data_IF_117058036703
#
_entry.id   IF_117058036703
#
_cell.length_a   1.000
_cell.length_b   1.000
_cell.length_c   1.000
_cell.angle_alpha   90.00
_cell.angle_beta   90.00
_cell.angle_gamma   90.00
#
_symmetry.space_group_name_H-M   'P 1'
#
loop_
_entity.id
_entity.type
_entity.pdbx_description
1 polymer ?
#
# COMPACT_ATOMS: atom_id res chain seq x y z
N UNK A 1 35.51 12.09 63.31
CA UNK A 1 36.45 10.90 63.92
C UNK A 1 36.13 8.92 62.97
N UNK A 2 34.96 8.78 63.07
CA UNK A 2 35.10 7.19 62.73
C UNK A 2 34.79 7.06 61.19
N UNK A 3 35.06 7.96 60.65
CA UNK A 3 34.56 7.83 59.18
C UNK A 3 36.14 8.31 58.23
N UNK A 4 37.22 8.60 59.45
CA UNK A 4 38.44 9.34 58.43
C UNK A 4 39.27 7.86 58.63
N UNK A 5 39.03 6.97 59.42
CA UNK A 5 39.91 5.93 59.70
C UNK A 5 39.70 4.54 58.79
N UNK A 6 38.14 4.73 58.72
CA UNK A 6 37.85 3.42 57.92
C UNK A 6 38.67 3.90 56.09
N UNK A 7 38.21 5.15 55.45
CA UNK A 7 38.52 5.34 54.33
C UNK A 7 40.51 5.43 53.88
N UNK A 8 40.97 5.37 54.92
CA UNK A 8 42.61 5.08 55.26
C UNK A 8 42.82 3.68 55.00
N UNK A 9 41.91 2.62 55.87
CA UNK A 9 42.35 1.53 56.21
C UNK A 9 42.02 0.75 54.14
N UNK A 10 41.34 1.45 53.42
CA UNK A 10 40.55 1.15 52.04
C UNK A 10 41.79 1.26 51.17
N UNK A 11 41.95 2.51 51.14
CA UNK A 11 43.41 3.01 50.45
C UNK A 11 44.52 2.04 50.78
N UNK A 12 45.03 1.73 51.90
CA UNK A 12 46.15 0.85 52.33
C UNK A 12 46.12 -0.76 51.63
N UNK A 13 44.88 -0.86 51.22
CA UNK A 13 44.61 -2.35 50.54
C UNK A 13 44.61 -2.07 48.78
N UNK A 14 44.26 -1.00 48.35
CA UNK A 14 44.06 -0.99 46.83
C UNK A 14 45.45 -0.41 46.08
N UNK A 15 46.87 0.04 47.02
CA UNK A 15 47.33 0.79 46.48
C UNK A 15 47.25 2.10 46.02
N UNK A 16 45.94 2.84 45.96
CA UNK A 16 45.36 3.71 45.58
C UNK A 16 44.87 5.32 46.61
N UNK A 17 45.94 6.40 46.25
CA UNK A 17 45.66 7.00 47.15
C UNK A 17 44.26 8.00 47.61
N UNK A 18 44.33 8.79 48.63
CA UNK A 18 42.54 9.13 49.08
C UNK A 18 42.13 10.13 47.54
N UNK A 19 43.00 10.41 47.36
CA UNK A 19 42.32 11.72 46.21
C UNK A 19 42.03 10.87 45.05
N UNK A 20 42.49 9.78 44.56
CA UNK A 20 42.40 8.76 43.37
C UNK A 20 41.20 8.21 43.45
N UNK A 21 40.93 7.58 44.65
CA UNK A 21 39.88 7.10 44.84
C UNK A 21 38.18 7.76 44.93
N UNK A 22 38.57 9.28 45.40
CA UNK A 22 37.50 10.05 45.23
C UNK A 22 36.98 10.66 44.32
N UNK A 23 38.63 10.97 43.15
CA UNK A 23 37.74 11.64 41.22
C UNK A 23 37.59 9.80 40.95
N UNK A 24 37.58 8.99 41.23
CA UNK A 24 36.85 7.81 40.48
C UNK A 24 35.70 7.70 41.22
N UNK A 25 35.36 7.39 42.19
CA UNK A 25 34.19 7.08 43.17
C UNK A 25 32.87 8.90 42.14
N UNK A 26 34.10 10.17 42.13
CA UNK A 26 32.86 10.83 41.66
C UNK A 26 32.81 10.81 40.15
N UNK A 27 33.86 10.51 39.19
CA UNK A 27 33.44 9.68 38.05
C UNK A 27 32.21 8.34 37.92
N UNK A 28 32.23 7.75 38.29
CA UNK A 28 31.65 6.53 38.24
C UNK A 28 30.25 7.35 39.10
N UNK A 29 29.80 8.00 39.93
CA UNK A 29 28.31 8.88 40.07
C UNK A 29 28.31 9.38 38.96
N UNK A 30 29.29 10.41 38.41
CA UNK A 30 28.84 10.96 37.08
C UNK A 30 27.76 10.04 35.59
N UNK A 31 28.74 9.47 35.78
CA UNK A 31 28.35 7.92 34.67
C UNK A 31 27.34 7.47 35.04
N UNK A 32 26.74 7.02 36.79
CA UNK A 32 25.42 6.79 37.01
C UNK A 32 24.70 7.14 36.77
N UNK A 33 24.77 8.87 37.08
CA UNK A 33 23.59 9.68 37.23
C UNK A 33 22.90 10.19 35.34
N UNK A 34 24.13 10.24 34.40
CA UNK A 34 24.21 10.34 33.35
C UNK A 34 23.42 9.12 32.74
N UNK A 35 23.88 7.94 33.19
CA UNK A 35 22.73 6.54 32.61
C UNK A 35 21.49 6.39 32.80
N UNK A 36 21.46 7.02 34.25
CA UNK A 36 19.95 6.98 34.97
C UNK A 36 18.57 7.85 34.15
N UNK A 37 19.29 9.11 33.85
CA UNK A 37 18.70 10.11 33.24
C UNK A 37 18.60 9.94 31.60
N UNK A 38 19.47 9.20 30.97
CA UNK A 38 18.84 8.51 30.14
C UNK A 38 18.25 7.26 29.69
N UNK A 39 17.67 6.55 31.13
CA UNK A 39 16.69 5.43 31.27
C UNK A 39 15.33 6.32 31.43
N UNK A 40 15.83 7.28 32.09
CA UNK A 40 14.27 8.18 31.92
C UNK A 40 14.01 8.43 31.25
N UNK A 41 14.54 8.99 29.73
CA UNK A 41 14.67 9.86 28.96
C UNK A 41 14.12 8.40 27.66
N UNK A 42 14.62 7.21 27.81
CA UNK A 42 14.11 6.38 27.14
C UNK A 42 12.78 5.94 27.40
N UNK A 43 12.35 5.83 28.65
CA UNK A 43 10.85 5.24 29.03
C UNK A 43 10.08 6.24 29.05
N UNK A 44 10.07 7.86 28.32
CA UNK A 44 9.38 8.41 28.72
C UNK A 44 9.12 8.27 27.22
N UNK A 45 10.19 8.39 26.23
CA UNK A 45 9.78 7.95 24.43
C UNK A 45 9.23 6.83 24.17
N UNK A 46 9.61 5.80 25.41
CA UNK A 46 9.08 4.76 24.78
C UNK A 46 7.37 4.22 24.92
N UNK A 47 6.93 4.91 26.45
CA UNK A 47 5.42 5.52 26.46
C UNK A 47 4.99 6.37 25.94
N UNK A 48 5.53 7.54 24.86
CA UNK A 48 4.72 8.41 23.63
C UNK A 48 5.19 7.49 22.33
N UNK A 49 6.04 6.53 22.05
CA UNK A 49 5.86 5.85 20.82
C UNK A 49 5.06 4.55 20.87
N UNK A 50 4.78 4.34 22.48
CA UNK A 50 3.14 3.06 22.54
C UNK A 50 2.03 3.80 22.01
N UNK A 51 1.87 4.95 22.82
CA UNK A 51 0.55 5.46 22.65
C UNK A 51 0.49 5.93 21.16
N UNK A 52 1.56 6.38 20.20
CA UNK A 52 1.12 7.00 18.88
C UNK A 52 1.16 5.63 17.62
N UNK A 53 1.96 4.72 17.90
CA UNK A 53 1.43 3.58 17.63
C UNK A 53 0.09 2.83 17.49
N UNK A 54 -0.73 2.84 19.07
CA UNK A 54 -2.42 2.76 19.25
C UNK A 54 -2.98 3.57 18.46
N UNK A 55 -2.72 4.53 18.25
CA UNK A 55 -4.00 5.74 17.38
C UNK A 55 -3.31 5.30 16.36
N UNK A 56 -1.99 5.37 15.85
CA UNK A 56 -2.17 5.19 14.47
C UNK A 56 -2.84 3.60 13.85
N UNK A 57 -2.74 2.76 14.76
CA UNK A 57 -3.43 1.11 14.64
C UNK A 57 -4.86 1.67 14.55
N UNK A 58 -5.26 2.46 15.48
CA UNK A 58 -7.16 2.53 15.20
C UNK A 58 -6.91 3.42 13.97
N UNK A 59 -6.41 4.45 13.69
CA UNK A 59 -6.70 5.30 12.39
C UNK A 59 -6.64 4.24 11.38
N UNK A 60 -5.58 3.15 11.11
CA UNK A 60 -5.65 2.47 10.09
C UNK A 60 -6.66 1.39 9.92
N UNK A 61 -7.57 0.89 10.78
CA UNK A 61 -8.73 0.55 10.84
C UNK A 61 -9.53 1.05 10.15
N UNK A 62 -9.67 2.25 10.77
CA UNK A 62 -10.80 3.05 10.07
C UNK A 62 -10.71 3.32 8.84
N UNK A 63 -9.53 3.61 8.17
CA UNK A 63 -9.17 3.90 6.78
C UNK A 63 -9.37 2.74 6.08
N UNK A 64 -8.86 1.35 6.68
CA UNK A 64 -9.46 0.25 6.03
C UNK A 64 -10.70 -0.07 5.83
N UNK A 65 -11.18 0.12 6.77
CA UNK A 65 -12.92 -0.21 6.37
C UNK A 65 -13.41 0.81 5.79
N UNK A 66 -13.07 2.00 5.35
CA UNK A 66 -13.83 3.28 4.05
C UNK A 66 -13.29 2.86 3.00
N UNK A 67 -12.36 2.49 2.92
CA UNK A 67 -11.72 1.95 1.34
C UNK A 67 -12.34 0.50 0.89
N UNK A 68 -12.52 -0.18 2.07
CA UNK A 68 -13.25 -1.72 1.32
C UNK A 68 -15.04 -1.22 1.31
N UNK A 69 -15.42 -0.48 2.24
CA UNK A 69 -16.84 0.06 1.69
C UNK A 69 -16.89 1.08 0.60
N UNK A 70 -15.91 1.76 0.21
CA UNK A 70 -16.14 2.55 -1.29
C UNK A 70 -15.61 1.90 -2.13
N UNK A 71 -14.87 0.86 -2.15
CA UNK A 71 -14.65 -0.28 -2.97
C UNK A 71 -15.70 -1.31 -3.50
N UNK A 72 -16.77 -1.58 -2.37
CA UNK A 72 -17.74 -2.49 -2.65
C UNK A 72 -18.78 -1.67 -3.31
N UNK A 73 -19.06 -0.30 -2.91
CA UNK A 73 -19.96 0.53 -3.82
C UNK A 73 -19.51 0.66 -5.45
N UNK A 74 -18.44 1.24 -5.31
CA UNK A 74 -17.93 1.46 -7.03
C UNK A 74 -17.77 0.45 -7.67
N UNK A 75 -17.20 -0.59 -7.79
CA UNK A 75 -16.65 -2.07 -8.10
C UNK A 75 -18.23 -2.05 -8.32
N UNK A 76 -19.14 -2.26 -7.86
CA UNK A 76 -20.40 -2.59 -8.66
C UNK A 76 -21.73 -1.65 -8.92
N UNK A 77 -21.04 -0.38 -9.03
CA UNK A 77 -21.49 0.69 -10.18
C UNK A 77 -20.78 -0.14 -11.53
N UNK A 78 -19.27 0.22 -11.71
CA UNK A 78 -18.32 -0.61 -12.26
C UNK A 78 -19.18 -1.67 -13.33
N UNK A 79 -19.34 -2.56 -12.52
CA UNK A 79 -20.19 -3.71 -13.36
C UNK A 79 -21.47 -3.31 -14.04
N UNK A 80 -22.77 -3.01 -13.35
CA UNK A 80 -23.59 -2.14 -13.85
C UNK A 80 -23.41 -1.65 -15.23
N UNK A 81 -22.38 -1.20 -15.58
CA UNK A 81 -22.37 -0.45 -16.83
C UNK A 81 -22.41 -1.54 -18.23
N UNK A 82 -22.09 -2.78 -17.45
CA UNK A 82 -22.31 -4.01 -18.51
C UNK A 82 -23.52 -4.72 -18.32
N UNK A 83 -24.13 -4.89 -17.58
CA UNK A 83 -24.98 -5.50 -16.74
C UNK A 83 -24.82 -6.18 -16.23
N UNK A 84 -23.60 -6.31 -15.27
CA UNK A 84 -23.43 -7.35 -14.62
C UNK A 84 -23.31 -6.94 -12.67
N UNK A 85 -23.57 -7.99 -12.33
CA UNK A 85 -24.19 -7.71 -11.21
C UNK A 85 -22.59 -7.99 -9.84
N UNK A 86 -22.28 -7.80 -8.74
CA UNK A 86 -21.65 -8.60 -8.20
C UNK A 86 -20.91 -8.07 -7.20
N UNK A 87 -19.88 -8.69 -6.43
CA UNK A 87 -19.90 -8.59 -4.89
C UNK A 87 -18.52 -8.41 -4.82
N UNK A 88 -17.76 -7.61 -3.64
CA UNK A 88 -16.30 -7.57 -3.25
C UNK A 88 -16.38 -8.18 -1.70
N UNK A 89 -15.99 -9.39 -1.28
CA UNK A 89 -16.06 -10.00 -0.26
C UNK A 89 -14.31 -9.68 0.45
N UNK A 90 -13.84 -8.55 1.21
CA UNK A 90 -13.01 -8.28 1.67
C UNK A 90 -13.06 -9.39 3.45
N UNK A 91 -11.78 -9.86 3.20
CA UNK A 91 -11.43 -10.26 4.92
C UNK A 91 -10.36 -10.47 5.17
N UNK A 92 -10.24 -9.23 5.72
CA UNK A 92 -9.01 -8.77 6.76
C UNK A 92 -7.96 -9.42 8.00
N UNK A 93 -9.18 -10.43 8.15
CA UNK A 93 -8.72 -11.37 9.11
C UNK A 93 -7.51 -12.14 8.73
N UNK A 94 -8.28 -12.85 7.88
CA UNK A 94 -7.39 -13.98 6.71
C UNK A 94 -6.61 -13.37 6.10
N UNK A 95 -6.48 -12.20 5.11
CA UNK A 95 -6.16 -11.27 4.48
C UNK A 95 -6.57 -11.73 3.02
N UNK A 96 -7.41 -12.03 2.68
CA UNK A 96 -8.51 -12.64 1.81
C UNK A 96 -9.00 -11.70 0.61
N UNK A 97 -9.59 -11.37 -0.10
CA UNK A 97 -10.39 -10.87 -0.93
C UNK A 97 -10.78 -11.80 -2.27
N UNK A 98 -12.22 -11.82 -2.08
CA UNK A 98 -13.02 -12.87 -3.00
C UNK A 98 -13.72 -11.56 -3.75
N UNK A 99 -14.05 -12.20 -5.06
CA UNK A 99 -14.93 -11.36 -6.29
C UNK A 99 -15.64 -12.18 -6.35
N UNK A 100 -17.58 -12.33 -6.44
CA UNK A 100 -18.37 -12.85 -6.82
C UNK A 100 -19.02 -12.05 -8.01
N UNK A 101 -19.39 -12.66 -8.82
CA UNK A 101 -19.95 -11.91 -10.37
C UNK A 101 -20.85 -12.50 -11.00
N UNK A 102 -21.94 -12.34 -11.63
CA UNK A 102 -23.09 -12.75 -12.37
C UNK A 102 -23.21 -12.08 -13.47
N UNK A 103 -23.90 -11.99 -14.78
CA UNK A 103 -23.90 -11.45 -15.98
C UNK A 103 -25.73 -11.60 -16.33
N UNK A 104 -25.88 -10.65 -16.69
CA UNK A 104 -27.41 -10.47 -17.12
C UNK A 104 -28.31 -11.74 -17.99
N UNK A 105 -27.17 -12.67 -19.18
CA UNK A 105 -27.74 -14.00 -19.77
C UNK A 105 -28.11 -15.11 -18.75
N UNK A 106 -27.88 -15.64 -17.24
CA UNK A 106 -27.67 -15.44 -16.30
C UNK A 106 -29.17 -15.40 -15.51
N UNK A 107 -29.46 -14.39 -15.15
CA UNK A 107 -30.31 -13.71 -14.77
C UNK A 107 -31.45 -14.48 -14.34
N UNK A 108 -32.03 -15.18 -15.67
CA UNK A 108 -32.87 -16.49 -15.62
C UNK A 108 -33.54 -17.63 -15.14
N UNK A 109 -31.84 -17.61 -14.58
CA UNK A 109 -31.54 -19.24 -14.27
C UNK A 109 -31.29 -19.05 -12.83
N UNK A 110 -31.71 -19.89 -11.25
CA UNK A 110 -31.56 -19.46 -10.18
C UNK A 110 -30.49 -20.14 -9.46
N UNK A 111 -29.36 -20.00 -9.80
CA UNK A 111 -27.92 -20.05 -10.26
C UNK A 111 -26.94 -19.41 -9.81
N UNK A 112 -27.36 -19.29 -8.47
CA UNK A 112 -25.77 -19.29 -7.17
C UNK A 112 -24.66 -18.44 -8.22
N UNK A 113 -24.41 -17.37 -7.14
CA UNK A 113 -23.17 -16.46 -7.30
C UNK A 113 -21.80 -17.43 -7.38
N UNK A 114 -21.71 -16.77 -8.69
CA UNK A 114 -20.41 -17.57 -9.57
C UNK A 114 -18.98 -17.64 -8.76
N UNK A 115 -18.33 -18.50 -8.73
CA UNK A 115 -17.33 -18.40 -8.26
C UNK A 115 -16.12 -17.74 -9.57
N UNK A 116 -15.56 -16.86 -8.94
CA UNK A 116 -14.43 -16.58 -10.02
C UNK A 116 -13.87 -17.19 -10.88
N UNK A 117 -13.53 -18.58 -10.84
CA UNK A 117 -12.60 -19.58 -11.34
C UNK A 117 -13.91 -19.90 -12.44
N UNK A 118 -15.15 -19.70 -12.37
CA UNK A 118 -16.35 -20.33 -13.53
C UNK A 118 -16.94 -18.65 -14.32
N UNK A 119 -15.84 -18.02 -14.17
CA UNK A 119 -16.66 -16.91 -15.21
C UNK A 119 -15.86 -16.92 -16.51
N UNK A 120 -15.72 -16.67 -17.68
CA UNK A 120 -15.56 -16.70 -19.02
C UNK A 120 -13.83 -15.86 -19.13
N UNK A 121 -12.92 -16.32 -19.79
CA UNK A 121 -11.53 -15.42 -19.56
C UNK A 121 -12.12 -13.50 -20.03
N UNK A 122 -12.77 -13.31 -20.70
CA UNK A 122 -13.35 -11.80 -20.88
C UNK A 122 -13.96 -10.89 -19.57
N UNK A 123 -14.53 -11.74 -18.83
CA UNK A 123 -15.72 -11.66 -17.95
C UNK A 123 -14.73 -11.78 -16.72
N UNK A 124 -13.66 -12.34 -16.30
CA UNK A 124 -12.79 -12.42 -15.64
C UNK A 124 -12.16 -10.70 -15.21
N UNK A 125 -10.93 -10.63 -16.88
CA UNK A 125 -10.38 -9.17 -16.94
C UNK A 125 -11.59 -8.33 -16.34
N UNK A 126 -12.60 -8.38 -17.29
CA UNK A 126 -12.93 -7.25 -16.95
C UNK A 126 -13.69 -6.50 -15.55
N UNK A 127 -13.52 -7.83 -14.84
CA UNK A 127 -14.39 -7.98 -12.70
C UNK A 127 -12.73 -7.53 -12.47
N UNK A 128 -11.47 -7.64 -13.15
CA UNK A 128 -10.21 -7.24 -12.17
C UNK A 128 -9.89 -5.94 -13.01
N UNK A 129 -10.38 -5.16 -13.97
CA UNK A 129 -10.09 -3.70 -14.00
C UNK A 129 -11.33 -3.12 -13.33
N UNK A 130 -12.75 -3.83 -13.09
CA UNK A 130 -13.69 -2.67 -12.57
C UNK A 130 -13.26 -2.85 -10.92
N UNK A 131 -12.47 -3.69 -10.58
CA UNK A 131 -12.07 -4.07 -8.97
C UNK A 131 -10.86 -2.80 -9.04
N UNK A 132 -10.02 -2.87 -9.87
CA UNK A 132 -8.73 -1.81 -9.88
C UNK A 132 -9.40 -0.13 -10.11
N UNK A 133 -10.37 0.04 -11.27
CA UNK A 133 -10.95 1.35 -10.83
C UNK A 133 -11.52 1.54 -9.37
N UNK A 134 -12.26 0.81 -8.78
CA UNK A 134 -13.11 0.69 -7.85
C UNK A 134 -11.78 1.09 -6.64
N UNK A 135 -10.81 0.44 -6.72
CA UNK A 135 -9.16 0.88 -5.59
C UNK A 135 -8.85 2.15 -5.98
N UNK A 136 -8.55 2.32 -7.41
CA UNK A 136 -8.28 3.71 -7.46
C UNK A 136 -9.58 4.80 -7.40
N UNK A 137 -10.41 4.82 -7.54
CA UNK A 137 -11.28 6.14 -6.85
C UNK A 137 -11.26 5.98 -5.19
N UNK A 138 -10.91 5.23 -4.18
CA UNK A 138 -10.66 5.08 -3.05
C UNK A 138 -9.56 5.61 -2.32
N UNK A 139 -8.49 5.66 -3.38
CA UNK A 139 -7.53 5.23 -3.16
C UNK A 139 -6.95 6.88 -3.62
N UNK A 140 -6.36 7.81 -2.71
CA UNK A 140 -5.74 9.34 -3.10
C UNK A 140 -4.54 8.88 -3.60
N UNK A 141 -4.37 8.96 -5.05
CA UNK A 141 -2.76 9.08 -5.63
C UNK A 141 -2.99 9.83 -7.15
N UNK A 142 -2.02 11.11 -7.30
CA UNK A 142 -2.10 11.52 -8.32
C UNK A 142 -0.99 10.75 -9.82
N UNK A 143 -0.49 10.25 -9.85
CA UNK A 143 -0.75 9.71 -10.96
C UNK A 143 -0.97 8.04 -10.69
N UNK A 144 -1.49 7.30 -11.56
CA UNK A 144 -1.74 5.82 -11.92
C UNK A 144 -1.04 5.45 -12.92
N UNK A 145 -0.29 4.12 -12.72
CA UNK A 145 0.49 3.43 -14.20
C UNK A 145 -0.06 2.09 -13.78
N UNK A 146 -0.28 1.32 -15.30
CA UNK A 146 -0.85 0.09 -15.47
C UNK A 146 -0.16 -0.16 -16.55
N UNK A 147 0.87 -1.36 -16.58
CA UNK A 147 0.99 -2.30 -17.52
C UNK A 147 0.47 -3.54 -17.89
N UNK A 148 0.24 -3.73 -19.32
CA UNK A 148 0.00 -4.78 -19.98
C UNK A 148 -1.42 -5.31 -19.48
N UNK A 149 -2.45 -4.55 -19.40
CA UNK A 149 -3.46 -4.70 -18.32
C UNK A 149 -4.99 -4.99 -19.75
N UNK A 150 -4.47 -5.62 -20.79
CA UNK A 150 -5.18 -5.79 -22.13
C UNK A 150 -4.77 -6.86 -22.62
N UNK A 151 -3.96 -7.54 -22.01
CA UNK A 151 -3.11 -8.92 -22.41
C UNK A 151 -4.17 -10.18 -22.80
N UNK A 152 -4.51 -10.32 -21.70
CA UNK A 152 -5.62 -11.63 -21.37
C UNK A 152 -7.15 -10.93 -21.83
N UNK A 153 -7.34 -9.90 -22.41
CA UNK A 153 -8.71 -9.72 -22.84
C UNK A 153 -8.86 -9.54 -24.49
N UNK A 154 -9.95 -9.88 -24.97
CA UNK A 154 -10.73 -9.68 -26.36
C UNK A 154 -10.61 -8.65 -27.00
N UNK A 155 -11.17 -8.73 -28.37
CA UNK A 155 -11.39 -7.33 -28.71
C UNK A 155 -12.42 -6.26 -28.42
N UNK A 156 -13.57 -7.16 -27.46
CA UNK A 156 -14.87 -6.72 -27.14
C UNK A 156 -14.52 -5.98 -25.83
N UNK A 157 -13.87 -6.77 -24.84
CA UNK A 157 -13.98 -6.23 -23.18
C UNK A 157 -12.69 -5.51 -23.39
N UNK A 158 -11.91 -5.35 -24.04
CA UNK A 158 -10.86 -4.95 -24.20
C UNK A 158 -11.36 -2.88 -25.11
N UNK A 159 -12.11 -2.87 -25.73
CA UNK A 159 -12.53 -1.91 -25.91
C UNK A 159 -13.27 -1.10 -25.37
N UNK A 160 -14.19 -1.92 -24.28
CA UNK A 160 -15.29 -1.55 -23.43
C UNK A 160 -13.97 -0.70 -21.80
N UNK A 161 -13.34 -1.88 -21.49
CA UNK A 161 -12.06 -1.46 -20.77
C UNK A 161 -11.43 -0.09 -20.52
N UNK A 162 -11.15 -0.17 -22.20
CA UNK A 162 -10.29 1.09 -22.30
C UNK A 162 -11.11 2.40 -22.27
N UNK A 163 -12.96 2.27 -22.43
CA UNK A 163 -13.17 3.44 -22.84
C UNK A 163 -13.60 3.99 -21.19
N UNK A 164 -13.89 2.67 -20.40
CA UNK A 164 -13.65 2.80 -19.30
C UNK A 164 -12.98 3.87 -18.01
N UNK A 165 -11.56 3.12 -18.55
CA UNK A 165 -10.24 3.62 -17.93
C UNK A 165 -10.46 5.45 -18.15
N UNK A 166 -10.58 5.81 -19.26
CA UNK A 166 -10.58 7.15 -20.05
C UNK A 166 -11.96 7.36 -19.53
N UNK A 167 -12.78 7.42 -19.44
CA UNK A 167 -13.90 7.83 -18.16
C UNK A 167 -13.85 8.19 -17.44
N UNK A 168 -12.97 7.43 -16.42
CA UNK A 168 -12.67 7.71 -14.90
C UNK A 168 -11.61 8.73 -14.86
N UNK A 169 -10.38 8.40 -15.86
CA UNK A 169 -9.76 8.98 -16.14
C UNK A 169 -9.84 10.75 -16.15
N UNK A 170 -10.89 11.28 -17.09
CA UNK A 170 -11.27 12.06 -17.45
C UNK A 170 -12.14 12.57 -16.04
N UNK A 171 -12.90 11.72 -15.09
CA UNK A 171 -13.52 12.39 -14.29
C UNK A 171 -12.53 12.82 -12.86
N UNK A 172 -11.46 12.07 -13.23
CA UNK A 172 -10.66 12.40 -12.22
C UNK A 172 -10.06 13.46 -11.95
N UNK A 173 -10.57 14.79 -11.39
CA UNK A 173 -9.18 15.77 -11.40
C UNK A 173 -8.26 15.69 -10.47
N UNK A 174 -7.13 16.67 -10.84
CA UNK A 174 -5.59 16.13 -10.50
C UNK A 174 -5.34 15.18 -10.64
N UNK A 175 -5.52 13.70 -11.38
CA UNK A 175 -4.43 12.50 -11.75
C UNK A 175 -4.24 12.59 -13.34
N UNK A 176 -2.97 12.21 -13.17
CA UNK A 176 -2.61 11.21 -14.52
C UNK A 176 -2.89 10.06 -14.54
N UNK A 177 -2.92 9.77 -15.89
CA UNK A 177 -3.07 7.86 -15.90
C UNK A 177 -1.93 7.36 -16.90
N UNK A 178 -1.20 6.55 -16.24
CA UNK A 178 -0.25 6.27 -17.73
C UNK A 178 -0.60 4.49 -18.26
N UNK A 179 -0.73 4.44 -19.04
CA UNK A 179 -1.56 2.83 -19.40
C UNK A 179 -0.15 2.35 -20.58
N UNK A 180 0.20 1.33 -20.57
CA UNK A 180 1.54 0.91 -21.29
C UNK A 180 0.76 -0.38 -22.13
N UNK A 181 0.95 -0.52 -22.81
CA UNK A 181 0.12 -1.81 -23.35
C UNK A 181 1.04 -3.11 -24.81
N UNK A 182 1.19 -3.35 -24.96
CA UNK A 182 1.97 -4.40 -26.04
C UNK A 182 1.00 -4.46 -27.08
N UNK A 183 -0.47 -4.45 -27.37
CA UNK A 183 -1.82 -4.38 -28.35
C UNK A 183 -1.47 -2.43 -29.02
N UNK A 184 -1.98 -2.67 -30.41
CA UNK A 184 -2.56 -1.76 -31.30
C UNK A 184 -3.30 -0.90 -30.81
N UNK A 185 -3.37 0.52 -30.38
CA UNK A 185 -4.52 1.65 -29.71
C UNK A 185 -5.24 2.00 -30.67
N UNK A 186 -5.32 2.18 -32.02
CA UNK A 186 -5.73 2.57 -33.25
C UNK A 186 -7.15 2.75 -33.22
N UNK A 187 -7.88 1.89 -32.26
CA UNK A 187 -9.69 2.28 -31.92
C UNK A 187 -9.46 3.25 -30.59
N UNK A 188 -8.49 3.58 -30.24
CA UNK A 188 -9.06 4.87 -29.23
C UNK A 188 -8.96 6.26 -29.66
N UNK A 189 -9.61 6.93 -29.46
CA UNK A 189 -10.02 8.42 -30.02
C UNK A 189 -9.00 9.19 -29.16
N UNK A 190 -8.09 9.81 -30.20
CA UNK A 190 -6.78 10.85 -29.26
C UNK A 190 -8.35 12.05 -29.47
N UNK A 191 -8.21 12.68 -28.01
CA UNK A 191 -8.29 13.78 -27.40
C UNK A 191 -7.58 14.90 -26.86
N UNK A 192 -7.95 15.96 -26.30
CA UNK A 192 -6.97 17.19 -25.60
C UNK A 192 -6.64 16.44 -24.12
N UNK A 193 -7.29 15.15 -24.10
CA UNK A 193 -7.39 15.00 -22.15
C UNK A 193 -6.59 13.24 -22.53
N UNK A 194 -6.26 12.67 -23.92
CA UNK A 194 -5.61 11.43 -23.74
C UNK A 194 -4.12 11.32 -24.99
N UNK A 195 -3.56 11.13 -24.60
CA UNK A 195 -2.32 11.29 -25.90
C UNK A 195 -1.67 9.38 -25.84
N UNK A 196 -1.76 9.67 -26.88
CA UNK A 196 -0.82 7.89 -27.78
C UNK A 196 0.30 8.00 -28.27
N UNK A 197 1.44 7.54 -27.73
CA UNK A 197 2.76 7.37 -27.83
C UNK A 197 3.12 5.92 -28.21
N UNK A 198 3.55 5.71 -29.34
CA UNK A 198 3.45 4.79 -30.30
C UNK A 198 5.13 4.23 -30.27
N UNK A 199 5.46 3.31 -29.35
CA UNK A 199 7.23 3.30 -29.58
C UNK A 199 7.25 2.30 -31.46
N UNK A 200 8.78 2.54 -31.35
CA UNK A 200 9.35 1.51 -32.51
C UNK A 200 9.10 -0.59 -32.11
N UNK A 201 8.92 -1.54 -32.85
CA UNK A 201 9.21 -2.01 -32.55
C UNK A 201 10.54 -2.56 -32.06
N UNK A 202 10.85 -3.53 -31.00
CA UNK A 202 11.83 -3.79 -30.37
C UNK A 202 12.82 -4.79 -31.30
N UNK A 203 13.82 -3.89 -31.11
CA UNK A 203 15.05 -5.07 -32.55
C UNK A 203 15.53 -6.20 -31.34
N UNK A 204 15.09 -7.46 -31.92
CA UNK A 204 15.66 -8.61 -31.72
C UNK A 204 16.57 -9.19 -31.10
N UNK A 205 17.50 -9.00 -30.03
CA UNK A 205 19.05 -9.25 -29.80
C UNK A 205 19.57 -7.96 -28.87
N UNK A 206 18.69 -6.83 -28.67
CA UNK A 206 19.70 -6.09 -27.98
C UNK A 206 19.70 -5.73 -26.65
N UNK A 207 20.15 -6.42 -25.61
CA UNK A 207 20.48 -6.03 -24.15
C UNK A 207 20.46 -5.30 -23.82
N UNK A 208 20.86 -4.21 -24.27
CA UNK A 208 21.12 -2.83 -23.65
C UNK A 208 20.49 -1.59 -24.10
N UNK A 209 19.96 -0.55 -24.02
CA UNK A 209 19.51 0.44 -23.67
C UNK A 209 20.47 1.49 -24.28
N UNK A 210 20.92 1.72 -25.16
CA UNK A 210 21.46 2.55 -25.57
C UNK A 210 20.98 4.22 -24.85
N UNK A 211 21.73 4.57 -23.92
CA UNK A 211 21.39 6.00 -23.41
C UNK A 211 22.12 6.78 -24.28
N UNK A 212 21.43 7.87 -25.03
CA UNK A 212 22.19 9.26 -26.07
C UNK A 212 21.42 10.19 -25.41
#
# INVERSE_FOLDING_TARGET
MKQGFTLLTICIRHGASVEEMTIEVNKKRAELNSAEKEIKQLTALNKVLKASLVIRLAKWHEFRRHIALRCKVVFQYHLSNRGYYGKVLFDHQNGTLQLKVQTDDQAGTQTRDKDPRSLSGGEKSFSTICLLLSLWEAIGCPIRCLDEFDVFMDAVNRRISMKMMIDTANSSDGKQYILITPQDMNNVAVTNTVRVHRMSDPERGQGVLAFS
#
